data_IF_619099659552
#
_entry.id   IF_619099659552
#
_cell.length_a   1.000
_cell.length_b   1.000
_cell.length_c   1.000
_cell.angle_alpha   90.00
_cell.angle_beta   90.00
_cell.angle_gamma   90.00
#
_symmetry.space_group_name_H-M   'P 1'
#
loop_
_entity.id
_entity.type
_entity.pdbx_description
1 polymer ?
#
# COMPACT_ATOMS: atom_id res chain seq x y z
N UNK A 1 -17.83 -4.05 96.30
CA UNK A 1 -17.32 -2.94 95.34
C UNK A 1 -16.72 -3.63 94.00
N UNK A 2 -17.52 -3.52 92.86
CA UNK A 2 -17.43 -4.30 91.79
C UNK A 2 -16.94 -3.85 91.03
N UNK A 3 -15.98 -3.50 89.86
CA UNK A 3 -15.69 -2.67 88.68
C UNK A 3 -16.32 -3.25 87.51
N UNK A 4 -17.19 -2.39 86.86
CA UNK A 4 -17.68 -3.00 85.28
C UNK A 4 -16.78 -3.15 84.65
N UNK A 5 -16.82 -4.76 83.84
CA UNK A 5 -16.12 -4.69 82.74
C UNK A 5 -16.63 -4.25 81.62
N UNK A 6 -16.17 -3.34 80.61
CA UNK A 6 -16.13 -2.92 79.28
C UNK A 6 -16.22 -3.49 78.60
N UNK A 7 -17.27 -4.81 77.36
CA UNK A 7 -16.98 -5.40 76.20
C UNK A 7 -16.46 -4.33 75.18
N UNK A 8 -15.67 -4.26 74.76
CA UNK A 8 -15.25 -3.46 73.13
C UNK A 8 -15.54 -4.69 72.43
N UNK A 9 -16.80 -3.97 71.07
CA UNK A 9 -17.06 -5.07 69.94
C UNK A 9 -16.67 -4.67 69.02
N UNK A 10 -15.82 -5.28 68.27
CA UNK A 10 -14.98 -5.18 67.30
C UNK A 10 -15.52 -5.25 66.20
N UNK A 11 -16.63 -4.17 64.94
CA UNK A 11 -16.96 -4.35 63.77
C UNK A 11 -16.17 -4.36 62.48
N UNK A 12 -15.74 -5.43 62.00
CA UNK A 12 -15.24 -6.08 60.98
C UNK A 12 -16.23 -5.40 59.73
N UNK A 13 -16.18 -4.47 59.22
CA UNK A 13 -16.12 -4.23 58.10
C UNK A 13 -15.50 -4.85 56.84
N UNK A 14 -16.60 -6.39 56.48
CA UNK A 14 -16.14 -6.63 55.06
C UNK A 14 -16.59 -5.71 53.97
N UNK A 15 -15.07 -4.93 53.39
CA UNK A 15 -15.48 -4.61 52.07
C UNK A 15 -15.41 -5.95 50.90
N UNK A 16 -16.49 -5.76 50.10
CA UNK A 16 -16.46 -6.36 48.94
C UNK A 16 -16.03 -5.64 48.24
N UNK A 17 -15.10 -6.10 47.44
CA UNK A 17 -14.34 -5.46 46.12
C UNK A 17 -15.57 -5.98 44.76
N UNK A 18 -16.12 -4.95 44.49
CA UNK A 18 -17.46 -5.52 42.84
C UNK A 18 -16.09 -5.38 42.32
N UNK A 19 -15.52 -6.64 41.59
CA UNK A 19 -14.75 -6.64 40.31
C UNK A 19 -16.05 -6.04 38.65
N UNK A 20 -15.73 -4.70 38.45
CA UNK A 20 -15.99 -4.33 37.63
C UNK A 20 -16.14 -5.10 36.26
N UNK A 21 -16.58 -5.95 35.98
CA UNK A 21 -16.26 -7.02 34.34
C UNK A 21 -16.34 -5.31 33.44
N UNK A 22 -15.52 -4.95 32.95
CA UNK A 22 -15.36 -4.34 31.71
C UNK A 22 -16.33 -5.10 30.49
N UNK A 23 -17.44 -4.72 30.56
CA UNK A 23 -17.93 -5.26 28.94
C UNK A 23 -17.56 -4.99 27.59
N UNK A 24 -16.58 -5.68 27.17
CA UNK A 24 -16.12 -5.86 25.76
C UNK A 24 -16.95 -5.36 24.97
N UNK A 25 -17.33 -4.06 24.48
CA UNK A 25 -17.97 -4.35 23.24
C UNK A 25 -17.00 -4.64 22.15
N UNK A 26 -18.10 -5.51 21.32
CA UNK A 26 -17.65 -6.51 20.02
C UNK A 26 -16.84 -5.11 19.26
N UNK A 27 -15.56 -5.19 19.12
CA UNK A 27 -14.61 -4.59 18.14
C UNK A 27 -15.64 -4.12 16.80
N UNK A 28 -15.58 -3.30 16.14
CA UNK A 28 -16.41 -2.95 15.07
C UNK A 28 -15.68 -3.70 13.96
N UNK A 29 -16.07 -3.88 12.76
CA UNK A 29 -15.45 -5.13 12.06
C UNK A 29 -14.46 -3.99 11.30
N UNK A 30 -12.89 -4.62 10.97
CA UNK A 30 -12.39 -3.68 10.49
C UNK A 30 -12.42 -2.93 9.36
N UNK A 31 -11.84 -1.47 9.64
CA UNK A 31 -12.58 -0.21 9.18
C UNK A 31 -11.35 0.05 7.91
N UNK A 32 -10.39 -0.68 7.80
CA UNK A 32 -9.69 -0.82 6.39
C UNK A 32 -9.54 -2.13 5.72
N UNK A 33 -9.70 -1.71 4.61
CA UNK A 33 -8.95 -2.91 3.69
C UNK A 33 -8.00 -2.12 2.50
N UNK A 34 -7.39 -3.23 2.12
CA UNK A 34 -6.40 -3.08 1.00
C UNK A 34 -6.86 -3.46 -0.52
N UNK A 35 -6.76 -3.38 -1.56
CA UNK A 35 -7.36 -4.06 -2.38
C UNK A 35 -6.26 -4.02 -3.56
N UNK A 36 -5.65 -5.20 -3.91
CA UNK A 36 -4.80 -5.21 -5.39
C UNK A 36 -5.45 -4.52 -6.61
N UNK A 37 -4.84 -3.24 -7.04
CA UNK A 37 -5.30 -2.85 -8.17
C UNK A 37 -4.60 -3.05 -9.36
N UNK A 38 -3.29 -3.86 -9.30
CA UNK A 38 -2.53 -3.98 -10.17
C UNK A 38 -1.27 -5.23 -9.55
N UNK A 39 -0.74 -6.27 -9.97
CA UNK A 39 0.07 -6.63 -9.15
C UNK A 39 1.47 -7.32 -10.25
N UNK A 40 1.23 -6.31 -11.35
CA UNK A 40 2.37 -6.57 -12.47
C UNK A 40 3.27 -5.74 -12.19
N UNK A 41 4.30 -5.94 -12.87
CA UNK A 41 5.18 -5.44 -13.17
C UNK A 41 5.63 -4.64 -14.95
N UNK A 42 7.21 -4.76 -15.33
CA UNK A 42 7.49 -3.78 -16.70
C UNK A 42 6.48 -5.15 -17.91
N UNK A 43 6.68 -6.61 -17.51
CA UNK A 43 6.01 -7.43 -18.17
C UNK A 43 4.70 -7.47 -18.49
N UNK A 44 4.58 -7.40 -19.85
CA UNK A 44 2.71 -7.04 -20.38
C UNK A 44 1.94 -8.40 -20.23
N UNK A 45 2.01 -9.03 -18.94
CA UNK A 45 0.89 -9.88 -18.42
C UNK A 45 -0.26 -9.56 -18.40
N UNK A 46 -1.40 -10.11 -19.30
CA UNK A 46 -2.66 -9.44 -19.55
C UNK A 46 -3.48 -9.55 -18.38
N UNK A 47 -2.78 -10.58 -17.50
CA UNK A 47 -3.91 -11.13 -16.47
C UNK A 47 -3.55 -9.84 -15.30
N UNK A 48 -2.02 -9.35 -15.00
CA UNK A 48 -1.86 -8.82 -14.09
C UNK A 48 -1.43 -6.76 -14.74
N UNK A 49 -2.33 -6.31 -14.18
CA UNK A 49 -1.88 -4.89 -14.34
C UNK A 49 -0.71 -4.18 -13.63
N UNK A 50 -0.09 -3.23 -14.12
CA UNK A 50 0.87 -2.33 -13.32
C UNK A 50 0.68 -1.98 -12.15
N UNK A 51 1.67 -1.81 -11.21
CA UNK A 51 1.82 -1.95 -9.73
C UNK A 51 0.87 -0.89 -8.97
N UNK A 52 -0.40 -1.34 -8.75
CA UNK A 52 -1.27 -0.50 -7.74
C UNK A 52 -1.89 -0.92 -6.74
N UNK A 53 -2.02 -0.05 -5.68
CA UNK A 53 -2.54 -0.62 -4.30
C UNK A 53 -3.48 0.67 -3.99
N UNK A 54 -4.69 0.20 -3.99
CA UNK A 54 -5.62 0.69 -2.79
C UNK A 54 -6.07 0.63 -1.51
N UNK A 55 -5.14 2.07 -0.14
CA UNK A 55 -5.83 1.52 1.21
C UNK A 55 -7.02 2.26 1.27
N UNK A 56 -8.28 1.52 1.54
CA UNK A 56 -9.49 2.23 2.33
C UNK A 56 -9.97 2.18 3.22
N UNK A 57 -10.06 3.73 4.33
CA UNK A 57 -10.39 3.22 5.65
C UNK A 57 -11.49 4.19 5.85
N UNK A 58 -12.05 3.97 6.19
CA UNK A 58 -13.75 4.24 6.52
C UNK A 58 -14.81 4.88 5.02
N UNK A 59 -14.13 4.09 3.98
CA UNK A 59 -14.23 4.27 2.48
C UNK A 59 -13.37 5.32 1.69
N UNK A 60 -12.57 5.94 2.02
CA UNK A 60 -11.67 7.33 1.91
C UNK A 60 -10.42 5.96 1.47
N UNK A 61 -9.83 6.12 0.38
CA UNK A 61 -9.36 5.11 -0.78
C UNK A 61 -8.01 6.36 -0.38
N UNK A 62 -6.76 5.60 -0.30
CA UNK A 62 -5.42 6.54 -0.73
C UNK A 62 -4.48 4.74 -1.36
N UNK A 63 -4.07 5.52 -2.52
CA UNK A 63 -3.64 4.82 -3.74
C UNK A 63 -1.66 4.82 -3.49
N UNK A 64 -1.36 3.45 -3.45
CA UNK A 64 0.32 3.66 -3.44
C UNK A 64 0.16 3.07 -5.24
N UNK A 65 0.89 3.99 -5.57
CA UNK A 65 1.51 3.56 -7.33
C UNK A 65 -0.09 3.93 -8.71
N UNK A 66 0.26 4.15 -9.66
CA UNK A 66 -0.43 4.42 -10.48
C UNK A 66 0.08 3.83 -11.90
N UNK A 67 0.13 2.31 -11.55
CA UNK A 67 0.05 1.94 -12.47
C UNK A 67 -0.63 2.03 -14.17
N UNK A 68 -0.20 0.90 -15.17
CA UNK A 68 -1.37 0.80 -16.16
C UNK A 68 -3.28 -0.07 -15.77
N UNK A 69 -3.65 0.81 -16.40
CA UNK A 69 -5.01 0.02 -15.57
C UNK A 69 -5.66 0.31 -14.47
N UNK A 70 -4.91 1.19 -13.66
CA UNK A 70 -5.16 1.50 -12.14
C UNK A 70 -6.89 1.56 -12.46
N UNK A 71 -7.50 2.74 -12.61
CA UNK A 71 -8.84 3.17 -12.51
C UNK A 71 -9.90 1.99 -13.28
N UNK A 72 -9.53 1.68 -14.63
CA UNK A 72 -10.23 0.58 -14.80
C UNK A 72 -10.17 -0.76 -13.52
N UNK A 73 -9.14 -1.18 -13.02
CA UNK A 73 -8.95 -2.48 -11.73
C UNK A 73 -10.04 -1.22 -10.51
N UNK A 74 -10.18 -0.10 -10.16
CA UNK A 74 -10.81 0.53 -9.27
C UNK A 74 -12.30 0.62 -9.34
N UNK A 75 -12.15 0.54 -10.71
CA UNK A 75 -13.78 0.29 -11.41
C UNK A 75 -14.42 -1.26 -11.44
N UNK A 76 -13.95 -2.14 -11.60
CA UNK A 76 -13.75 -3.55 -11.52
C UNK A 76 -14.30 -3.76 -9.85
N UNK A 77 -13.17 -3.41 -9.06
CA UNK A 77 -13.39 -3.24 -7.53
C UNK A 77 -14.51 -2.83 -7.35
N UNK A 78 -14.90 -1.77 -7.65
CA UNK A 78 -16.29 -0.98 -7.01
C UNK A 78 -17.66 -2.01 -7.61
N UNK A 79 -18.13 -2.64 -8.56
CA UNK A 79 -18.45 -3.10 -9.33
C UNK A 79 -18.60 -4.21 -8.70
N UNK A 80 -17.24 -5.08 -8.31
CA UNK A 80 -17.35 -6.08 -7.26
C UNK A 80 -18.09 -5.76 -5.74
N UNK A 81 -18.16 -4.56 -5.68
CA UNK A 81 -18.83 -4.40 -4.04
C UNK A 81 -17.92 -3.70 -3.37
N UNK A 82 -16.93 -3.56 -3.68
CA UNK A 82 -15.84 -2.68 -2.70
C UNK A 82 -15.95 -1.30 -3.03
N UNK A 83 -16.54 -0.70 -1.57
CA UNK A 83 -17.29 0.54 -1.79
C UNK A 83 -15.78 1.04 -1.42
N UNK A 84 -15.63 2.78 -1.73
CA UNK A 84 -14.99 3.50 -1.74
C UNK A 84 -13.95 3.57 -2.96
N UNK A 85 -14.06 3.12 -4.10
CA UNK A 85 -13.01 3.08 -4.97
C UNK A 85 -14.05 3.98 -6.43
N UNK A 86 -14.91 4.58 -5.83
CA UNK A 86 -15.80 5.10 -6.81
C UNK A 86 -15.07 6.51 -7.41
N UNK A 87 -14.86 6.74 -8.65
CA UNK A 87 -14.00 7.47 -9.27
C UNK A 87 -14.25 9.37 -8.81
N UNK A 88 -15.00 9.46 -8.40
CA UNK A 88 -15.29 11.13 -7.66
C UNK A 88 -14.27 10.82 -6.37
N UNK A 89 -13.77 9.65 -5.95
CA UNK A 89 -13.25 9.43 -4.57
C UNK A 89 -11.41 9.34 -4.76
N UNK A 90 -11.01 9.17 -5.74
CA UNK A 90 -9.65 8.60 -6.23
C UNK A 90 -9.32 10.44 -6.40
N UNK A 91 -8.65 10.85 -5.15
CA UNK A 91 -8.22 11.96 -4.92
C UNK A 91 -6.45 12.13 -4.52
N UNK A 92 -5.97 10.78 -4.30
CA UNK A 92 -4.58 10.52 -3.54
C UNK A 92 -3.74 9.48 -3.96
N UNK A 93 -2.67 10.02 -4.40
CA UNK A 93 -1.82 8.70 -4.46
C UNK A 93 -0.62 8.91 -4.25
N UNK A 94 0.22 7.97 -4.02
CA UNK A 94 1.44 8.15 -3.18
C UNK A 94 2.24 6.54 -4.34
N UNK A 95 3.65 7.94 -4.76
CA UNK A 95 4.31 7.62 -5.91
C UNK A 95 5.64 6.84 -5.14
N UNK A 96 6.08 5.59 -5.39
CA UNK A 96 6.95 4.75 -4.72
C UNK A 96 8.20 5.41 -5.27
N UNK A 97 8.32 5.25 -6.31
CA UNK A 97 9.20 6.00 -7.34
C UNK A 97 8.68 5.95 -8.94
N UNK A 98 9.51 6.71 -9.71
CA UNK A 98 9.18 7.24 -11.05
C UNK A 98 9.15 6.43 -12.32
N UNK A 99 9.23 4.94 -11.96
CA UNK A 99 9.47 3.99 -12.99
C UNK A 99 7.98 4.02 -14.11
N UNK A 100 7.99 3.44 -15.43
CA UNK A 100 6.94 3.90 -15.64
C UNK A 100 5.99 3.36 -15.77
N UNK A 101 5.88 1.83 -15.06
CA UNK A 101 5.11 0.49 -15.20
C UNK A 101 4.49 0.98 -13.28
N UNK A 102 4.79 1.72 -13.09
CA UNK A 102 4.05 2.54 -11.06
C UNK A 102 3.48 3.95 -11.97
N UNK A 103 3.81 4.40 -13.06
CA UNK A 103 3.43 5.87 -12.81
C UNK A 103 2.62 5.87 -14.43
N UNK A 104 2.35 5.16 -15.55
CA UNK A 104 1.91 5.35 -16.59
C UNK A 104 0.33 5.48 -16.51
N UNK A 105 -0.24 5.05 -15.55
CA UNK A 105 -1.76 5.67 -15.05
C UNK A 105 -2.12 6.50 -14.59
N UNK A 106 -0.89 7.65 -14.81
CA UNK A 106 -1.01 8.93 -13.95
C UNK A 106 -2.14 9.48 -14.75
N UNK A 107 -2.51 9.84 -16.32
CA UNK A 107 -2.64 10.46 -17.04
C UNK A 107 -4.44 9.78 -17.25
N UNK A 108 -4.54 8.50 -17.12
CA UNK A 108 -5.69 8.18 -16.36
C UNK A 108 -6.35 8.41 -15.58
N UNK A 109 -5.91 7.97 -14.44
CA UNK A 109 -6.37 8.78 -13.07
C UNK A 109 -6.53 10.30 -12.70
N UNK A 110 -5.46 11.07 -13.50
CA UNK A 110 -5.93 12.64 -13.72
C UNK A 110 -7.47 12.72 -14.03
N UNK A 111 -7.43 12.36 -15.24
CA UNK A 111 -8.25 12.35 -16.68
C UNK A 111 -10.03 11.76 -16.43
N UNK A 112 -9.65 10.15 -16.31
CA UNK A 112 -11.10 9.34 -15.90
C UNK A 112 -12.09 9.46 -15.18
N UNK A 113 -11.62 10.05 -13.65
CA UNK A 113 -12.05 10.25 -12.17
C UNK A 113 -12.81 11.75 -12.85
N UNK A 114 -12.32 12.96 -12.96
CA UNK A 114 -12.82 14.01 -13.83
C UNK A 114 -13.73 14.10 -14.51
N UNK A 115 -13.50 13.58 -15.65
CA UNK A 115 -15.19 13.05 -16.76
C UNK A 115 -15.62 12.70 -15.79
N UNK A 116 -15.39 11.64 -14.84
CA UNK A 116 -16.77 10.92 -14.20
C UNK A 116 -17.19 11.21 -12.67
N UNK A 117 -17.07 12.95 -12.68
CA UNK A 117 -17.57 14.09 -11.72
C UNK A 117 -16.44 14.31 -10.76
N UNK A 118 -15.35 13.44 -10.85
CA UNK A 118 -14.29 14.03 -9.59
C UNK A 118 -14.42 15.61 -9.57
N UNK A 119 -14.40 16.58 -8.81
CA UNK A 119 -14.43 18.05 -8.60
C UNK A 119 -13.40 18.44 -7.49
N UNK A 120 -12.67 17.56 -6.70
CA UNK A 120 -11.67 17.63 -6.20
C UNK A 120 -10.14 17.36 -7.01
N UNK A 121 -9.29 18.33 -6.35
CA UNK A 121 -7.91 18.16 -7.42
C UNK A 121 -7.60 16.54 -6.85
N UNK A 122 -6.18 15.95 -7.82
CA UNK A 122 -5.83 15.15 -7.45
C UNK A 122 -4.38 15.37 -6.21
N UNK A 123 -4.42 15.21 -5.58
CA UNK A 123 -3.42 15.03 -4.50
C UNK A 123 -1.89 13.79 -4.61
N UNK A 124 -1.07 14.25 -5.32
CA UNK A 124 -0.23 13.28 -5.70
C UNK A 124 1.37 13.15 -4.93
N UNK A 125 1.68 12.32 -4.28
CA UNK A 125 2.73 12.43 -3.62
C UNK A 125 3.90 11.21 -4.15
N UNK A 126 5.38 12.20 -4.13
CA UNK A 126 6.21 11.16 -4.79
C UNK A 126 7.58 12.02 -4.48
N UNK A 127 9.05 11.35 -5.37
CA UNK A 127 9.98 11.77 -4.89
C UNK A 127 10.57 12.88 -6.08
N UNK A 128 11.47 13.33 -5.75
CA UNK A 128 11.94 14.59 -6.77
C UNK A 128 11.67 14.18 -8.67
N UNK A 129 11.07 15.22 -9.09
CA UNK A 129 10.50 15.16 -10.43
C UNK A 129 9.42 14.47 -10.82
N UNK A 130 8.46 14.34 -9.45
CA UNK A 130 6.52 13.86 -9.68
C UNK A 130 6.57 15.70 -10.22
N UNK A 131 6.75 16.61 -9.82
CA UNK A 131 5.86 17.68 -10.42
C UNK A 131 6.26 17.81 -11.80
N UNK A 132 7.62 17.73 -12.55
CA UNK A 132 7.68 18.25 -13.69
C UNK A 132 7.26 16.91 -14.75
N UNK A 133 7.35 15.61 -14.08
CA UNK A 133 5.97 14.56 -14.82
C UNK A 133 4.90 15.07 -15.41
N UNK A 134 4.11 15.44 -13.96
CA UNK A 134 2.54 16.07 -13.67
C UNK A 134 2.69 17.13 -14.50
N UNK A 135 3.44 18.21 -14.46
CA UNK A 135 2.91 19.19 -15.77
C UNK A 135 3.68 19.05 -17.29
N UNK A 136 4.47 17.99 -17.47
CA UNK A 136 4.25 17.74 -18.79
C UNK A 136 3.01 16.82 -19.20
N UNK A 137 2.40 15.87 -18.18
CA UNK A 137 1.23 15.46 -18.57
C UNK A 137 0.34 16.04 -18.77
N UNK A 138 -0.12 17.40 -18.02
CA UNK A 138 -0.97 18.26 -18.05
C UNK A 138 -1.12 19.30 -19.70
N UNK A 139 0.24 19.24 -19.81
CA UNK A 139 0.77 19.99 -21.44
C UNK A 139 0.16 18.97 -22.61
N UNK A 140 0.69 17.92 -22.27
CA UNK A 140 0.01 16.50 -23.40
C UNK A 140 -0.93 16.75 -23.52
N UNK A 141 -2.10 16.82 -22.86
CA UNK A 141 -3.93 16.73 -23.13
C UNK A 141 -4.28 18.23 -22.95
N UNK A 142 -3.33 19.11 -22.80
CA UNK A 142 -4.08 20.62 -23.00
C UNK A 142 -5.45 20.90 -23.66
N UNK A 143 -5.26 20.36 -25.03
CA UNK A 143 -6.51 20.50 -25.85
C UNK A 143 -7.56 19.31 -25.83
N UNK A 144 -7.78 18.41 -25.17
CA UNK A 144 -8.38 17.71 -24.54
C UNK A 144 -9.27 18.40 -23.46
N UNK A 145 -8.25 19.38 -22.41
CA UNK A 145 -8.64 19.43 -21.31
C UNK A 145 -9.66 21.20 -21.80
N UNK A 146 -8.93 21.46 -22.87
CA UNK A 146 -9.33 22.91 -23.40
C UNK A 146 -11.11 22.66 -23.65
N UNK A 147 -11.27 21.40 -24.63
CA UNK A 147 -12.63 21.43 -25.35
C UNK A 147 -13.31 20.65 -24.53
N UNK A 148 -13.05 20.39 -23.34
CA UNK A 148 -14.12 19.33 -22.21
C UNK A 148 -14.53 20.71 -21.35
N UNK A 149 -13.72 21.70 -20.89
CA UNK A 149 -13.57 23.12 -20.20
C UNK A 149 -14.74 23.64 -20.95
N UNK A 150 -14.31 24.11 -21.99
CA UNK A 150 -15.22 25.30 -22.76
C UNK A 150 -16.33 25.08 -23.90
N UNK A 151 -15.93 23.42 -24.21
CA UNK A 151 -16.61 23.21 -25.07
C UNK A 151 -18.04 22.87 -24.43
N UNK A 152 -19.04 21.65 -25.02
CA UNK A 152 -20.47 21.31 -25.14
C UNK A 152 -20.28 20.55 -23.68
N UNK A 153 -19.40 20.05 -23.23
CA UNK A 153 -19.46 19.19 -21.94
C UNK A 153 -19.73 20.19 -21.00
N UNK A 154 -19.09 21.19 -20.58
CA UNK A 154 -18.35 22.17 -19.74
C UNK A 154 -18.00 21.26 -18.59
N UNK A 155 -16.99 20.65 -18.63
CA UNK A 155 -16.37 19.90 -17.09
C UNK A 155 -16.21 21.13 -16.31
N UNK A 156 -15.74 20.82 -15.03
CA UNK A 156 -15.54 21.37 -14.03
C UNK A 156 -14.12 21.45 -13.96
N UNK A 157 -13.63 22.76 -12.98
CA UNK A 157 -12.08 23.67 -13.79
C UNK A 157 -11.31 22.85 -12.17
N UNK A 158 -12.08 21.90 -11.31
CA UNK A 158 -11.48 21.73 -10.32
C UNK A 158 -10.55 20.03 -10.45
N UNK A 159 -11.80 19.47 -10.60
CA UNK A 159 -11.20 18.11 -11.13
C UNK A 159 -9.89 17.50 -12.16
N UNK A 160 -9.82 18.45 -12.93
CA UNK A 160 -8.57 18.18 -13.72
C UNK A 160 -7.18 18.47 -13.62
N UNK A 161 -7.24 19.48 -12.25
CA UNK A 161 -6.35 20.22 -11.50
C UNK A 161 -5.29 18.99 -10.78
N UNK A 162 -3.95 18.90 -10.85
CA UNK A 162 -3.27 18.19 -9.96
C UNK A 162 -2.31 18.53 -8.92
N UNK A 163 -1.97 18.59 -7.27
CA UNK A 163 -1.08 19.04 -6.97
C UNK A 163 -0.30 18.37 -6.65
N UNK A 164 1.10 18.41 -6.89
CA UNK A 164 2.58 17.56 -6.74
C UNK A 164 3.01 17.79 -5.27
N UNK A 165 3.40 16.82 -4.92
CA UNK A 165 3.78 16.96 -3.61
C UNK A 165 5.45 16.22 -3.51
N UNK A 166 6.43 16.67 -3.48
CA UNK A 166 7.69 16.31 -3.81
C UNK A 166 8.02 16.20 -2.20
N UNK A 167 7.98 14.95 -1.83
CA UNK A 167 7.95 14.11 -0.58
C UNK A 167 9.96 13.74 0.00
N UNK A 168 9.92 13.93 1.21
CA UNK A 168 11.45 13.22 2.14
C UNK A 168 10.75 12.49 3.07
N UNK A 169 12.00 11.31 3.64
CA UNK A 169 11.36 10.54 4.49
C UNK A 169 11.05 11.62 5.93
N UNK A 170 9.96 10.37 6.30
CA UNK A 170 9.19 10.56 7.75
C UNK A 170 8.24 10.56 7.13
N UNK A 171 6.84 11.61 8.15
CA UNK A 171 5.22 11.56 8.00
C UNK A 171 5.07 12.75 6.49
N UNK A 172 4.53 11.95 5.80
CA UNK A 172 4.48 12.75 4.24
C UNK A 172 2.78 12.73 4.42
N UNK A 173 1.41 12.34 4.87
CA UNK A 173 0.45 12.83 5.33
C UNK A 173 0.00 12.23 6.38
N UNK A 174 -1.22 13.03 6.78
CA UNK A 174 -2.11 12.96 7.95
C UNK A 174 -3.51 13.39 7.39
N UNK A 175 -4.30 12.48 8.20
CA UNK A 175 -6.02 12.79 8.19
C UNK A 175 -6.43 12.45 9.80
N UNK A 176 -7.72 12.00 9.95
CA UNK A 176 -8.39 11.66 10.71
C UNK A 176 -8.63 9.93 10.81
N UNK A 177 -8.22 9.33 9.32
CA UNK A 177 -8.03 7.83 9.24
C UNK A 177 -6.72 7.39 8.99
N UNK A 178 -5.63 8.31 8.63
CA UNK A 178 -4.36 7.14 8.09
C UNK A 178 -3.23 8.51 8.92
N UNK A 179 -2.14 7.75 9.13
CA UNK A 179 -0.75 8.51 9.08
C UNK A 179 -0.11 7.85 8.23
N UNK A 180 0.32 8.61 6.99
CA UNK A 180 1.19 8.11 6.09
C UNK A 180 2.73 8.48 6.44
N UNK A 181 3.86 7.34 6.27
CA UNK A 181 4.90 7.63 7.10
C UNK A 181 6.10 6.99 5.32
N UNK A 182 6.71 7.77 4.55
CA UNK A 182 7.57 7.69 3.62
C UNK A 182 8.97 7.27 4.35
N UNK A 183 9.71 5.90 3.62
CA UNK A 183 11.04 5.86 4.27
C UNK A 183 11.46 5.60 3.01
N UNK A 184 12.86 5.67 3.07
CA UNK A 184 13.76 5.53 1.67
C UNK A 184 14.50 3.69 1.77
N UNK A 185 14.01 3.44 0.44
CA UNK A 185 14.74 1.81 0.18
C UNK A 185 15.64 2.07 -1.04
N UNK A 186 16.60 0.79 -1.40
CA UNK A 186 17.51 1.31 -2.15
C UNK A 186 16.61 0.45 -3.36
N UNK A 187 16.75 1.14 -4.62
CA UNK A 187 16.30 0.59 -5.97
C UNK A 187 17.45 1.11 -6.94
N UNK A 188 18.41 0.36 -7.16
CA UNK A 188 19.65 0.67 -8.39
C UNK A 188 20.40 2.20 -8.45
N UNK A 189 20.04 2.98 -9.47
CA UNK A 189 20.56 4.57 -9.28
C UNK A 189 20.12 5.39 -8.92
N UNK A 190 18.50 5.13 -8.45
CA UNK A 190 17.21 5.80 -7.91
C UNK A 190 17.92 6.72 -6.68
N UNK A 191 18.03 8.11 -6.54
CA UNK A 191 18.30 8.07 -5.87
C UNK A 191 16.95 8.43 -4.46
N UNK A 192 15.84 8.44 -5.08
CA UNK A 192 14.81 8.70 -3.97
C UNK A 192 13.82 7.59 -4.61
N UNK A 193 13.86 6.60 -3.96
CA UNK A 193 12.45 5.54 -3.92
C UNK A 193 12.10 5.23 -2.69
N UNK A 194 10.50 5.34 -2.29
CA UNK A 194 10.14 5.11 -1.42
C UNK A 194 9.33 3.24 -0.91
N UNK A 195 9.43 3.18 0.71
CA UNK A 195 8.71 2.30 0.79
C UNK A 195 7.46 3.05 1.67
N UNK A 196 6.09 3.10 1.99
CA UNK A 196 5.34 3.37 2.53
C UNK A 196 4.65 2.48 3.63
N UNK A 197 4.84 3.42 4.74
CA UNK A 197 3.90 2.79 6.10
C UNK A 197 2.62 3.84 6.47
N UNK A 198 1.52 2.81 6.15
CA UNK A 198 0.31 3.47 6.84
C UNK A 198 -0.48 2.60 7.68
N UNK A 199 0.01 3.74 9.09
CA UNK A 199 -1.11 3.36 10.54
C UNK A 199 -2.11 3.97 10.39
N UNK A 200 -2.89 3.08 10.05
CA UNK A 200 -4.58 3.07 10.45
C UNK A 200 -5.43 2.78 11.61
N UNK A 201 -6.43 3.07 11.61
CA UNK A 201 -7.59 2.46 13.63
C UNK A 201 -7.37 1.54 13.69
N UNK A 202 -7.03 0.22 13.25
CA UNK A 202 -6.81 -0.96 13.21
C UNK A 202 -6.18 -2.08 12.51
N UNK A 203 -4.65 -1.38 11.55
CA UNK A 203 -3.94 -1.70 11.21
C UNK A 203 -3.01 -0.94 11.27
N UNK A 204 -1.56 -1.70 10.70
CA UNK A 204 -0.04 -1.22 10.29
C UNK A 204 -0.39 -2.16 8.74
N UNK A 205 0.08 -1.55 7.81
CA UNK A 205 0.28 -1.96 6.74
C UNK A 205 1.53 -1.35 6.20
N UNK A 206 2.45 -2.17 5.86
CA UNK A 206 3.66 -1.68 4.55
C UNK A 206 3.34 -2.31 3.77
N UNK A 207 4.14 -1.16 2.50
CA UNK A 207 4.28 -1.12 1.21
C UNK A 207 5.88 -1.25 0.82
N UNK A 208 6.57 -1.70 0.30
CA UNK A 208 7.98 -1.93 -0.21
C UNK A 208 8.20 -0.88 -0.98
N UNK A 209 7.47 -0.76 -2.19
CA UNK A 209 7.83 -0.12 -3.73
C UNK A 209 8.67 -1.08 -4.08
N UNK A 210 9.38 -1.30 -5.33
CA UNK A 210 10.70 -1.70 -5.55
C UNK A 210 11.57 -1.21 -4.83
N UNK A 211 12.40 -2.89 -4.51
CA UNK A 211 13.47 -2.13 -3.95
C UNK A 211 14.60 -3.68 -3.83
N UNK A 212 16.02 -3.65 -3.73
CA UNK A 212 17.01 -4.45 -3.13
C UNK A 212 16.83 -4.78 -1.55
N UNK A 213 17.25 -5.65 -1.06
CA UNK A 213 16.65 -5.69 0.50
C UNK A 213 17.48 -4.85 1.20
N UNK A 214 16.36 -4.02 1.94
CA UNK A 214 16.42 -3.26 2.85
C UNK A 214 16.37 -3.34 4.11
N UNK A 215 16.82 -2.52 5.71
CA UNK A 215 16.72 -2.94 6.50
C UNK A 215 15.74 -1.49 7.18
N UNK A 216 15.21 -1.19 6.20
CA UNK A 216 14.33 -0.21 6.72
C UNK A 216 12.92 -0.63 6.46
N UNK A 217 12.74 -1.65 5.91
CA UNK A 217 11.38 -2.30 5.88
C UNK A 217 11.60 -3.18 7.32
N UNK A 218 12.16 -3.88 8.03
CA UNK A 218 12.43 -4.63 8.92
C UNK A 218 11.93 -3.23 9.82
N UNK A 219 12.62 -2.37 10.06
CA UNK A 219 12.09 -1.05 11.06
C UNK A 219 11.12 -0.42 10.57
N UNK A 220 10.40 -0.57 9.95
CA UNK A 220 8.97 0.03 9.65
C UNK A 220 7.96 -1.00 9.79
N UNK A 221 8.09 -2.00 9.07
CA UNK A 221 7.07 -3.53 9.88
C UNK A 221 7.30 -3.97 11.08
N UNK A 222 8.25 -3.88 11.72
CA UNK A 222 8.31 -3.93 13.21
C UNK A 222 6.83 -5.02 13.89
N UNK A 223 6.46 -6.17 13.47
CA UNK A 223 5.56 -7.07 13.77
C UNK A 223 3.96 -6.17 13.02
N UNK A 224 3.89 -5.51 11.67
CA UNK A 224 3.04 -4.63 11.04
C UNK A 224 1.93 -6.20 10.71
N UNK A 225 0.79 -5.59 10.80
CA UNK A 225 -0.10 -7.01 9.74
C UNK A 225 -0.58 -7.50 8.96
N UNK A 226 0.02 -5.85 7.52
CA UNK A 226 -0.12 -6.38 6.58
C UNK A 226 1.56 -6.03 5.91
N UNK A 227 2.48 -6.73 5.49
CA UNK A 227 4.00 -6.40 3.99
C UNK A 227 3.67 -6.61 2.78
N UNK A 228 3.06 -5.92 2.56
CA UNK A 228 3.54 -5.57 0.81
C UNK A 228 4.56 -6.07 0.36
N UNK A 229 4.93 -6.71 -0.23
CA UNK A 229 6.71 -6.72 -0.72
C UNK A 229 6.65 -7.16 -2.22
N UNK A 230 7.54 -6.40 -2.63
CA UNK A 230 8.13 -7.08 -4.77
C UNK A 230 8.72 -7.94 -4.38
N UNK A 231 9.18 -9.08 -5.32
CA UNK A 231 9.77 -10.20 -5.25
C UNK A 231 9.98 -10.93 -6.73
N UNK A 232 11.35 -11.48 -6.77
CA UNK A 232 11.83 -12.33 -7.43
C UNK A 232 11.75 -13.68 -7.56
N UNK A 233 11.65 -14.83 -8.36
CA UNK A 233 12.24 -16.27 -7.98
C UNK A 233 13.38 -16.42 -7.91
N UNK A 234 14.11 -16.63 -7.54
CA UNK A 234 15.37 -17.83 -6.87
C UNK A 234 15.99 -18.59 -8.24
N UNK A 235 14.70 -19.67 -8.53
CA UNK A 235 14.43 -20.93 -9.55
C UNK A 235 14.24 -19.78 -10.78
N UNK A 236 13.62 -18.81 -11.27
CA UNK A 236 13.77 -18.04 -12.52
C UNK A 236 15.39 -16.79 -12.56
N UNK A 237 15.98 -16.63 -11.58
CA UNK A 237 17.05 -15.92 -11.31
C UNK A 237 18.14 -16.60 -11.97
N UNK A 238 18.30 -17.90 -11.17
CA UNK A 238 19.63 -18.50 -11.54
C UNK A 238 19.67 -19.18 -12.88
N UNK A 239 18.71 -19.23 -13.71
CA UNK A 239 18.50 -19.54 -15.15
C UNK A 239 19.19 -18.13 -16.15
N UNK A 240 19.27 -16.68 -15.62
CA UNK A 240 19.29 -15.70 -16.32
C UNK A 240 20.84 -15.58 -16.28
N UNK A 241 20.96 -14.52 -17.06
CA UNK A 241 22.95 -14.62 -17.37
C UNK A 241 23.28 -12.72 -16.30
N UNK A 242 24.61 -12.89 -16.48
CA UNK A 242 25.34 -12.44 -15.51
C UNK A 242 24.95 -11.13 -15.35
N UNK A 243 25.02 -10.31 -16.26
CA UNK A 243 24.15 -9.28 -16.64
C UNK A 243 22.80 -8.89 -15.98
N UNK A 244 22.07 -9.82 -16.46
CA UNK A 244 20.58 -9.56 -15.77
C UNK A 244 20.46 -9.42 -14.07
N UNK A 245 21.41 -10.78 -13.64
CA UNK A 245 21.51 -10.84 -12.67
C UNK A 245 22.46 -10.27 -11.56
N UNK A 246 23.28 -9.21 -12.45
CA UNK A 246 23.90 -7.91 -11.81
C UNK A 246 22.77 -6.78 -11.78
N UNK A 247 22.10 -6.77 -12.77
CA UNK A 247 21.06 -5.95 -12.70
C UNK A 247 19.37 -6.09 -11.35
N UNK A 248 18.95 -7.51 -11.74
CA UNK A 248 17.81 -7.47 -11.08
C UNK A 248 18.57 -7.85 -9.41
N UNK A 249 20.03 -7.81 -8.63
CA UNK A 249 20.01 -7.66 -7.61
C UNK A 249 20.12 -6.32 -7.20
N UNK A 250 20.39 -5.33 -7.78
CA UNK A 250 21.02 -4.47 -7.19
C UNK A 250 18.90 -3.65 -7.51
N UNK A 251 18.29 -3.78 -8.07
CA UNK A 251 16.87 -3.48 -7.74
C UNK A 251 15.58 -3.86 -7.29
N UNK A 252 16.08 -5.35 -7.00
CA UNK A 252 15.27 -5.92 -6.58
C UNK A 252 15.10 -7.12 -5.11
N UNK A 253 14.49 -7.47 -4.83
CA UNK A 253 14.33 -8.58 -3.56
C UNK A 253 14.42 -10.28 -4.10
N UNK A 254 15.10 -11.16 -4.14
CA UNK A 254 14.82 -12.80 -4.10
C UNK A 254 13.88 -13.07 -3.09
N UNK A 255 13.16 -13.83 -3.24
CA UNK A 255 12.46 -14.80 -2.36
C UNK A 255 13.34 -15.25 -1.52
N UNK A 256 14.45 -15.58 -1.09
CA UNK A 256 15.64 -16.14 -0.11
C UNK A 256 15.48 -14.79 1.25
N UNK A 257 15.86 -13.55 0.54
CA UNK A 257 16.07 -12.68 1.13
C UNK A 257 14.68 -12.28 1.60
N UNK A 258 13.71 -12.53 0.93
CA UNK A 258 12.41 -11.52 1.52
C UNK A 258 12.17 -12.60 3.03
N UNK A 259 12.23 -14.04 2.59
CA UNK A 259 12.01 -15.03 4.08
C UNK A 259 12.84 -14.50 5.33
N UNK A 260 14.33 -13.67 4.89
CA UNK A 260 15.13 -13.54 6.04
C UNK A 260 14.55 -11.93 6.27
N UNK A 261 13.72 -11.24 5.38
CA UNK A 261 13.31 -9.67 5.81
C UNK A 261 12.13 -10.30 6.89
N UNK A 262 11.12 -11.03 6.26
CA UNK A 262 10.01 -11.76 6.91
C UNK A 262 10.12 -12.28 8.21
N UNK A 263 11.77 -12.75 8.51
CA UNK A 263 12.35 -13.00 9.77
C UNK A 263 12.01 -12.65 10.95
N UNK A 264 12.83 -11.34 10.52
CA UNK A 264 13.02 -10.63 11.82
C UNK A 264 12.21 -9.39 11.38
N UNK A 265 11.85 -9.65 10.56
CA UNK A 265 10.44 -7.82 10.44
C UNK A 265 9.17 -8.53 11.09
N UNK A 266 8.52 -9.75 11.26
CA UNK A 266 7.63 -10.84 11.81
C UNK A 266 6.15 -10.08 11.06
N UNK A 267 6.38 -9.65 10.16
CA UNK A 267 4.72 -9.38 9.12
C UNK A 267 3.57 -10.69 9.87
N UNK A 268 2.31 -10.12 10.59
CA UNK A 268 1.28 -10.84 10.16
C UNK A 268 1.10 -11.79 9.46
N UNK A 269 1.10 -11.09 7.97
CA UNK A 269 0.78 -10.84 7.10
C UNK A 269 2.39 -10.91 5.80
N UNK A 270 2.81 -11.48 5.11
CA UNK A 270 2.89 -11.44 3.58
C UNK A 270 2.56 -11.87 2.57
N UNK A 271 2.28 -10.43 1.56
CA UNK A 271 1.57 -10.27 0.81
C UNK A 271 2.59 -9.91 -0.57
N UNK A 272 2.73 -10.97 -1.36
CA UNK A 272 3.90 -10.38 -2.75
C UNK A 272 2.90 -10.46 -4.07
N UNK A 273 3.59 -9.04 -4.63
CA UNK A 273 2.87 -8.59 -5.45
C UNK A 273 4.05 -8.13 -6.01
N UNK A 274 3.67 -7.67 -7.48
CA UNK A 274 5.02 -6.94 -8.43
C UNK A 274 5.89 -8.27 -8.72
N UNK A 275 5.54 -9.54 -8.94
CA UNK A 275 6.19 -10.65 -8.98
C UNK A 275 6.77 -10.68 -10.25
N UNK A 276 8.45 -11.28 -10.21
CA UNK A 276 8.88 -11.40 -11.02
C UNK A 276 9.59 -12.97 -11.98
N UNK A 277 9.00 -13.19 -12.90
CA UNK A 277 9.43 -14.85 -13.53
C UNK A 277 10.56 -14.50 -14.57
N UNK A 278 11.82 -15.14 -13.95
CA UNK A 278 12.47 -15.14 -15.31
C UNK A 278 12.82 -16.75 -16.11
N UNK A 279 11.95 -17.90 -14.88
CA UNK A 279 12.17 -19.07 -15.37
C UNK A 279 11.27 -19.97 -16.50
N UNK A 280 10.36 -19.16 -17.08
CA UNK A 280 9.45 -19.53 -18.03
C UNK A 280 7.97 -20.20 -17.68
N UNK A 281 7.39 -20.78 -18.23
CA UNK A 281 6.31 -21.54 -17.60
C UNK A 281 6.12 -21.78 -16.03
N UNK A 282 7.13 -22.70 -15.61
CA UNK A 282 7.22 -23.47 -14.74
C UNK A 282 7.29 -22.93 -13.68
N UNK A 283 7.90 -21.18 -13.62
CA UNK A 283 8.39 -20.18 -12.53
C UNK A 283 7.02 -19.71 -12.48
N UNK A 284 6.18 -19.93 -10.80
CA UNK A 284 5.34 -19.52 -10.74
C UNK A 284 4.62 -18.83 -9.49
N UNK A 285 3.89 -18.48 -8.92
CA UNK A 285 3.38 -18.04 -7.75
C UNK A 285 3.59 -18.79 -6.40
N UNK A 286 3.29 -20.20 -7.03
CA UNK A 286 3.40 -21.07 -6.27
C UNK A 286 4.82 -21.97 -5.92
N UNK A 287 5.50 -21.52 -6.80
CA UNK A 287 6.97 -21.64 -6.38
C UNK A 287 7.91 -20.62 -5.17
N UNK A 288 7.44 -19.31 -5.94
CA UNK A 288 7.83 -18.38 -5.00
C UNK A 288 7.34 -18.60 -3.72
N UNK A 289 6.51 -19.07 -3.33
CA UNK A 289 5.66 -19.37 -1.94
C UNK A 289 6.32 -20.20 -1.15
N UNK A 290 6.27 -21.26 -2.03
CA UNK A 290 7.32 -22.30 -1.59
C UNK A 290 8.67 -22.19 -1.42
N UNK A 291 9.26 -21.27 -1.92
CA UNK A 291 10.87 -20.53 -1.62
C UNK A 291 10.96 -19.81 -0.43
N UNK A 292 10.36 -19.39 -0.23
CA UNK A 292 9.93 -17.99 0.79
C UNK A 292 10.06 -19.07 1.85
N UNK A 293 8.49 -19.78 2.11
CA UNK A 293 8.56 -21.02 2.85
C UNK A 293 9.58 -21.78 3.63
N UNK A 294 10.75 -21.74 2.50
CA UNK A 294 11.54 -22.68 3.43
C UNK A 294 12.30 -22.47 3.99
N UNK A 295 12.68 -20.61 4.37
CA UNK A 295 13.20 -20.23 5.01
C UNK A 295 12.07 -19.52 6.23
N UNK A 296 11.31 -19.05 5.75
CA UNK A 296 9.79 -18.76 6.75
C UNK A 296 8.78 -18.82 6.63
N UNK A 297 7.79 -19.36 8.15
CA UNK A 297 6.84 -20.34 8.23
C UNK A 297 5.92 -19.46 8.65
N UNK A 298 5.68 -18.11 8.35
CA UNK A 298 4.53 -17.20 8.80
C UNK A 298 3.60 -17.33 7.35
N UNK A 299 2.54 -17.04 7.32
CA UNK A 299 1.03 -16.34 6.23
C UNK A 299 1.61 -16.01 5.35
N UNK A 300 2.01 -16.67 4.00
CA UNK A 300 2.53 -15.93 2.61
C UNK A 300 1.00 -15.83 1.16
N UNK A 301 0.96 -14.40 0.66
CA UNK A 301 -0.06 -14.56 0.00
C UNK A 301 0.36 -13.92 -1.37
N UNK A 302 1.00 -15.02 -2.48
CA UNK A 302 0.64 -14.30 -3.89
C UNK A 302 -0.41 -13.61 -4.29
N UNK A 303 -0.40 -12.51 -4.39
CA UNK A 303 -1.52 -11.47 -4.49
C UNK A 303 -1.75 -11.85 -6.14
N UNK A 304 -3.24 -11.46 -6.37
CA UNK A 304 -3.41 -11.45 -7.66
C UNK A 304 -4.74 -10.32 -7.98
N UNK A 305 -4.91 -9.30 -8.73
CA UNK A 305 -5.38 -8.68 -9.14
C UNK A 305 -7.20 -8.37 -8.86
N UNK A 306 -7.47 -7.08 -7.62
CA UNK A 306 -8.43 -7.59 -7.15
C UNK A 306 -8.71 -8.09 -5.87
N UNK A 307 -7.60 -8.58 -5.66
CA UNK A 307 -7.47 -9.38 -3.97
C UNK A 307 -7.82 -8.31 -2.41
N UNK A 308 -8.81 -8.38 -1.66
CA UNK A 308 -9.05 -7.75 -0.94
C UNK A 308 -8.74 -8.45 0.28
N UNK A 309 -7.96 -7.77 1.51
CA UNK A 309 -7.47 -7.63 2.59
C UNK A 309 -8.01 -7.17 4.06
#
# INVERSE_FOLDING_TARGET
MRKPVTACVLLAILATSASAQRTEWPRPSPTTKVVMLGTGNPSPIPDKMGASIAIIVNGTPYLVDAGVGVVRRASAATRAGVRGLEMPKLQRVFLTHLHTDHTIGLPDLIYTPWIMKRTAPLEVFGPAGTAAMLDHIRQAWSADNDIRINGLERGNRTGNVVNAHEIAPGVVYKDSNVTVTAFLVPHGAWKQAFGYRFATPDRVIVISGDEAPSEAIVQQCNGCDLLFHEVYSEFGYAQSDTAWKAYVRSFHTSTTQLAQIATRARPRTLVLYHQMYFGGPTDTDARMVREIAAGWKGRIIAAKDLDVF
#
